data_IF_728590802881
#
_entry.id   IF_728590802881
#
_cell.length_a   1.000
_cell.length_b   1.000
_cell.length_c   1.000
_cell.angle_alpha   90.00
_cell.angle_beta   90.00
_cell.angle_gamma   90.00
#
_symmetry.space_group_name_H-M   'P 1'
#
loop_
_entity.id
_entity.type
_entity.pdbx_description
1 polymer ?
#
# COMPACT_ATOMS: atom_id res chain seq x y z
N UNK A 1 -18.64 -31.56 -2.64
CA UNK A 1 -17.91 -30.14 -2.02
C UNK A 1 -16.31 -30.30 -2.64
N UNK A 2 -15.90 -30.15 -3.84
CA UNK A 2 -14.70 -29.40 -3.93
C UNK A 2 -14.53 -28.27 -2.70
N UNK A 3 -12.98 -28.52 -2.03
CA UNK A 3 -12.63 -27.93 -1.55
C UNK A 3 -11.75 -27.25 -2.46
N UNK A 4 -11.87 -25.79 -2.35
CA UNK A 4 -11.10 -24.40 -3.02
C UNK A 4 -10.48 -24.38 -1.72
N UNK A 5 -9.06 -24.82 -2.04
CA UNK A 5 -7.80 -24.38 -1.44
C UNK A 5 -7.83 -23.04 -2.34
N UNK A 6 -8.13 -21.89 -1.75
CA UNK A 6 -7.90 -20.56 -2.18
C UNK A 6 -6.30 -20.76 -2.26
N UNK A 7 -5.78 -21.00 -3.71
CA UNK A 7 -4.48 -20.94 -4.29
C UNK A 7 -4.17 -19.15 -3.88
N UNK A 8 -2.99 -19.25 -2.49
CA UNK A 8 -2.48 -18.05 -1.85
C UNK A 8 -2.15 -17.09 -3.31
N UNK A 9 -2.40 -15.99 -3.50
CA UNK A 9 -1.44 -15.59 -4.42
C UNK A 9 0.21 -15.35 -4.52
N UNK A 10 0.43 -15.66 -5.28
CA UNK A 10 2.44 -15.44 -5.39
C UNK A 10 2.87 -13.95 -5.12
N UNK A 11 3.88 -13.82 -4.84
CA UNK A 11 4.51 -12.83 -4.61
C UNK A 11 4.29 -11.85 -5.56
N UNK A 12 5.07 -12.30 -7.06
CA UNK A 12 4.25 -11.77 -8.46
C UNK A 12 3.06 -11.35 -8.64
N UNK A 13 2.12 -11.67 -8.41
CA UNK A 13 0.66 -11.33 -8.25
C UNK A 13 0.31 -10.34 -6.90
N UNK A 14 0.61 -10.56 -6.32
CA UNK A 14 0.47 -9.07 -4.83
C UNK A 14 1.76 -8.03 -5.27
N UNK A 15 2.80 -8.44 -6.02
CA UNK A 15 3.09 -6.91 -6.16
C UNK A 15 2.76 -6.38 -7.78
N UNK A 16 2.14 -7.08 -8.62
CA UNK A 16 0.90 -6.19 -9.83
C UNK A 16 -0.60 -5.70 -9.30
N UNK A 17 -0.77 -6.42 -8.05
CA UNK A 17 -1.77 -5.41 -7.40
C UNK A 17 -1.91 -4.38 -6.30
N UNK A 18 -0.12 -4.27 -6.20
CA UNK A 18 0.71 -2.98 -5.14
C UNK A 18 0.62 -2.20 -7.06
N UNK A 19 1.27 -2.31 -7.54
CA UNK A 19 1.33 -1.02 -8.80
C UNK A 19 0.02 -0.96 -9.09
N UNK A 20 -0.71 -1.70 -9.44
CA UNK A 20 -2.34 -1.26 -9.95
C UNK A 20 -3.01 -0.76 -9.09
N UNK A 21 -2.83 -0.78 -7.52
CA UNK A 21 -3.36 0.05 -6.17
C UNK A 21 -3.00 1.12 -6.36
N UNK A 22 -1.62 1.22 -6.31
CA UNK A 22 -0.96 2.85 -6.36
C UNK A 22 -1.24 3.43 -7.29
N UNK A 23 -1.27 3.17 -8.57
CA UNK A 23 -1.31 3.98 -9.87
C UNK A 23 -2.12 3.58 -10.77
N UNK A 24 -2.43 4.59 -11.34
CA UNK A 24 -3.53 4.80 -12.61
C UNK A 24 -2.84 4.36 -13.72
N UNK A 25 -3.15 3.08 -14.51
CA UNK A 25 -2.30 2.87 -15.73
C UNK A 25 -3.12 3.69 -17.12
N UNK A 26 -2.54 3.67 -18.26
CA UNK A 26 -3.15 3.86 -19.54
C UNK A 26 -3.38 2.59 -20.24
N UNK A 27 -4.16 2.08 -21.41
CA UNK A 27 -4.06 1.10 -22.55
C UNK A 27 -3.12 0.14 -22.23
N UNK A 28 -1.80 0.55 -22.28
CA UNK A 28 -0.66 0.15 -22.73
C UNK A 28 0.17 0.15 -21.29
N UNK A 29 -0.89 0.27 -20.26
CA UNK A 29 -0.12 -1.00 -18.63
C UNK A 29 1.33 0.88 -18.42
N UNK A 30 1.12 1.59 -18.74
CA UNK A 30 1.78 2.90 -18.51
C UNK A 30 1.15 3.95 -17.46
N UNK A 31 2.26 3.87 -16.52
CA UNK A 31 1.50 4.94 -15.27
C UNK A 31 0.79 5.80 -15.62
N UNK A 32 0.28 6.96 -15.21
CA UNK A 32 -0.84 7.87 -14.83
C UNK A 32 -0.87 9.07 -14.05
N UNK A 33 -1.29 8.78 -12.84
CA UNK A 33 -1.35 9.04 -11.71
C UNK A 33 -1.33 8.57 -10.48
N UNK A 34 -1.10 8.82 -9.52
CA UNK A 34 -1.56 8.51 -7.86
C UNK A 34 -2.80 7.66 -7.90
N UNK A 35 -3.29 6.91 -7.65
CA UNK A 35 -4.41 5.91 -8.01
C UNK A 35 -5.21 6.51 -6.58
N UNK A 36 -5.78 7.69 -6.19
CA UNK A 36 -6.75 8.09 -4.68
C UNK A 36 -8.00 8.43 -5.47
N UNK A 37 -8.79 7.54 -4.15
CA UNK A 37 -10.06 7.88 -4.60
C UNK A 37 -10.81 8.76 -4.31
N UNK A 38 -9.93 9.56 -3.67
CA UNK A 38 -10.48 11.31 -4.33
C UNK A 38 -10.12 11.99 -4.98
N UNK A 39 -11.07 13.03 -4.93
CA UNK A 39 -10.24 13.82 -6.35
C UNK A 39 -9.03 14.55 -6.35
N UNK A 40 -8.63 14.35 -7.23
CA UNK A 40 -6.64 14.50 -8.00
C UNK A 40 -6.02 14.17 -8.73
N UNK A 41 -5.54 14.47 -9.34
CA UNK A 41 -4.33 13.76 -10.34
C UNK A 41 -2.77 13.85 -10.85
N UNK A 42 -2.37 13.99 -9.14
CA UNK A 42 -1.04 14.15 -8.74
C UNK A 42 -0.10 13.14 -9.86
N UNK A 43 0.50 13.29 -10.14
CA UNK A 43 1.58 12.35 -11.64
C UNK A 43 2.06 11.13 -10.82
N UNK A 44 1.69 10.07 -11.38
CA UNK A 44 2.70 8.93 -11.19
C UNK A 44 3.97 8.92 -10.74
N UNK A 45 5.13 8.17 -10.28
CA UNK A 45 6.36 8.13 -10.47
C UNK A 45 7.44 8.04 -12.03
N UNK A 46 8.00 8.63 -12.17
CA UNK A 46 8.33 8.45 -13.77
C UNK A 46 8.90 6.67 -13.84
N UNK A 47 9.39 5.92 -12.70
CA UNK A 47 9.95 4.83 -12.73
C UNK A 47 8.99 4.08 -11.55
N UNK A 48 8.90 3.01 -11.75
CA UNK A 48 8.46 1.75 -10.20
C UNK A 48 9.58 0.39 -10.68
N UNK A 49 10.06 -0.17 -9.48
CA UNK A 49 10.52 -0.85 -9.56
C UNK A 49 9.66 -2.15 -8.30
N UNK A 50 9.25 -3.05 -8.75
CA UNK A 50 8.73 -4.32 -7.80
C UNK A 50 9.63 -5.22 -7.33
N UNK A 51 10.38 -5.72 -6.50
CA UNK A 51 11.21 -7.02 -6.61
C UNK A 51 10.57 -7.60 -5.45
N UNK A 52 10.57 -8.96 -5.26
CA UNK A 52 9.44 -9.99 -4.90
C UNK A 52 10.50 -10.74 -4.18
N UNK A 53 10.35 -11.73 -3.08
CA UNK A 53 10.50 -12.65 -2.09
C UNK A 53 10.40 -14.16 -3.25
N UNK A 54 10.01 -14.31 -4.22
CA UNK A 54 10.32 -15.01 -5.01
C UNK A 54 11.54 -14.80 -6.31
N UNK A 55 12.32 -13.90 -6.13
CA UNK A 55 13.18 -13.65 -6.99
C UNK A 55 12.86 -12.98 -8.61
N UNK A 56 11.30 -12.57 -8.45
CA UNK A 56 10.92 -11.96 -9.84
C UNK A 56 10.82 -10.14 -9.47
N UNK A 57 11.06 -9.46 -10.73
CA UNK A 57 11.18 -7.98 -10.75
C UNK A 57 9.97 -7.69 -11.69
N UNK A 58 9.30 -6.41 -11.42
CA UNK A 58 8.15 -6.11 -12.18
C UNK A 58 8.58 -4.71 -12.12
N UNK A 59 8.76 -3.91 -13.70
CA UNK A 59 8.86 -2.16 -13.95
C UNK A 59 7.35 -2.04 -14.22
N UNK A 60 7.27 -0.67 -14.25
CA UNK A 60 6.17 0.01 -14.83
C UNK A 60 7.20 1.73 -15.37
N UNK A 61 6.26 2.32 -16.17
CA UNK A 61 6.97 3.32 -16.73
C UNK A 61 6.19 4.63 -16.24
N UNK A 62 6.08 5.85 -16.22
CA UNK A 62 4.86 6.80 -16.90
C UNK A 62 4.95 7.23 -18.07
N UNK A 63 3.83 7.18 -18.82
CA UNK A 63 3.47 7.51 -19.93
C UNK A 63 4.43 8.86 -20.87
N UNK A 64 4.96 9.35 -20.28
CA UNK A 64 5.76 10.76 -20.52
C UNK A 64 7.10 10.26 -20.70
N UNK A 65 7.42 8.90 -20.16
CA UNK A 65 9.15 8.52 -20.09
C UNK A 65 9.04 8.13 -21.46
N UNK A 66 10.04 8.72 -22.50
CA UNK A 66 10.48 8.27 -23.62
C UNK A 66 10.52 6.62 -23.87
N UNK A 67 10.16 6.32 -24.97
CA UNK A 67 10.01 4.64 -25.45
C UNK A 67 11.84 4.33 -25.36
N UNK A 68 12.94 4.91 -26.28
CA UNK A 68 13.81 4.73 -25.81
C UNK A 68 14.40 4.64 -24.58
N UNK A 69 14.06 5.71 -23.44
CA UNK A 69 14.50 5.54 -22.48
C UNK A 69 13.98 4.04 -21.44
N UNK A 70 12.49 3.69 -21.60
CA UNK A 70 12.40 2.69 -21.49
C UNK A 70 12.58 1.34 -21.85
N UNK A 71 13.15 1.26 -23.14
CA UNK A 71 13.88 0.02 -23.32
C UNK A 71 15.50 -0.51 -22.47
N UNK A 72 16.04 0.99 -22.06
CA UNK A 72 17.17 0.99 -21.67
C UNK A 72 17.03 0.45 -20.12
N UNK A 73 15.78 1.14 -19.68
CA UNK A 73 15.36 1.05 -18.20
C UNK A 73 15.05 -0.55 -17.97
N UNK A 74 14.22 -1.27 -18.94
CA UNK A 74 13.68 -2.74 -18.58
C UNK A 74 14.77 -3.45 -19.00
N UNK A 75 16.44 -3.33 -19.97
CA UNK A 75 17.32 -4.02 -19.81
C UNK A 75 18.27 -4.07 -18.30
N UNK A 76 17.99 -2.85 -17.54
CA UNK A 76 18.57 -2.90 -16.30
C UNK A 76 17.49 -3.65 -15.68
N UNK A 77 16.34 -3.60 -15.59
CA UNK A 77 15.40 -4.51 -14.69
C UNK A 77 15.91 -5.67 -14.73
N UNK A 78 15.93 -5.78 -15.85
CA UNK A 78 16.40 -7.77 -16.22
C UNK A 78 17.26 -8.33 -15.77
N UNK A 79 18.38 -7.27 -15.74
CA UNK A 79 19.86 -7.66 -14.81
C UNK A 79 19.93 -7.68 -13.50
N UNK A 80 18.79 -7.15 -12.66
CA UNK A 80 18.59 -7.36 -11.09
C UNK A 80 18.71 -8.46 -10.79
N UNK A 81 19.40 -8.95 -9.97
CA UNK A 81 19.50 -9.66 -9.45
C UNK A 81 18.14 -10.72 -8.46
N UNK A 82 18.56 -11.51 -7.82
CA UNK A 82 17.60 -12.20 -6.70
C UNK A 82 18.11 -12.01 -5.65
N UNK A 83 17.74 -11.12 -4.70
CA UNK A 83 17.77 -10.23 -4.24
C UNK A 83 17.57 -11.20 -2.09
N UNK A 84 18.34 -11.26 -1.09
CA UNK A 84 18.09 -11.75 -0.08
C UNK A 84 17.97 -10.78 0.95
N UNK A 85 18.67 -9.58 0.76
CA UNK A 85 18.38 -8.59 1.74
C UNK A 85 17.78 -7.42 0.89
N UNK A 86 16.57 -7.10 0.96
CA UNK A 86 15.36 -6.40 0.72
C UNK A 86 15.53 -4.68 1.15
N UNK A 87 16.85 -4.79 1.87
CA UNK A 87 16.63 -3.43 1.96
C UNK A 87 17.91 -2.53 1.63
N UNK A 88 18.47 -3.65 0.52
CA UNK A 88 19.48 -3.20 -0.46
C UNK A 88 18.94 -2.28 -1.20
N UNK A 89 19.59 -1.23 -1.64
CA UNK A 89 18.79 -0.30 -3.31
C UNK A 89 19.34 -1.33 -4.78
N UNK A 90 18.42 -1.29 -5.30
CA UNK A 90 18.64 -1.84 -6.61
C UNK A 90 19.91 -1.84 -7.03
N UNK A 91 20.49 -2.96 -7.98
CA UNK A 91 22.16 -3.48 -8.43
C UNK A 91 21.80 -2.05 -9.20
N UNK A 92 21.25 -1.58 -10.07
CA UNK A 92 21.16 -0.33 -10.60
C UNK A 92 21.21 0.87 -10.75
N UNK A 93 21.06 1.48 -9.29
CA UNK A 93 20.13 2.14 -8.30
C UNK A 93 20.80 3.65 -9.16
N UNK A 94 22.16 3.80 -9.30
CA UNK A 94 22.96 4.96 -9.59
C UNK A 94 22.55 5.65 -11.10
N UNK A 95 22.35 4.33 -11.74
CA UNK A 95 21.96 4.08 -13.76
C UNK A 95 20.70 4.96 -13.59
N UNK A 96 19.72 3.97 -12.81
CA UNK A 96 18.46 4.24 -12.86
C UNK A 96 18.32 5.86 -12.64
N UNK A 97 18.88 6.54 -11.65
CA UNK A 97 18.26 7.68 -10.90
C UNK A 97 19.38 9.04 -12.10
N UNK A 98 20.60 8.64 -12.93
CA UNK A 98 20.91 9.11 -13.91
C UNK A 98 20.15 9.37 -14.88
N UNK A 99 19.51 7.72 -15.37
CA UNK A 99 19.14 7.72 -16.79
C UNK A 99 17.18 9.25 -16.56
N UNK A 100 17.13 9.06 -15.25
CA UNK A 100 15.53 9.65 -15.11
C UNK A 100 15.84 11.13 -14.62
N UNK A 101 17.52 11.39 -14.57
CA UNK A 101 17.59 12.51 -13.85
C UNK A 101 16.46 13.20 -12.79
N UNK A 102 16.71 12.20 -11.84
CA UNK A 102 16.27 12.62 -10.94
C UNK A 102 17.14 12.50 -9.26
N UNK A 103 16.57 13.06 -8.26
CA UNK A 103 17.67 13.24 -7.06
C UNK A 103 16.62 12.30 -5.89
N UNK A 104 15.27 12.11 -6.45
CA UNK A 104 14.39 11.72 -5.19
C UNK A 104 13.60 10.16 -5.92
N UNK A 105 13.72 9.26 -4.67
CA UNK A 105 13.21 8.08 -5.23
C UNK A 105 12.67 8.10 -3.48
N UNK A 106 11.96 6.72 -3.57
CA UNK A 106 11.07 6.31 -2.71
C UNK A 106 11.27 4.53 -2.52
N UNK A 107 11.65 4.19 -1.61
CA UNK A 107 11.72 2.36 -1.40
C UNK A 107 11.36 2.02 0.49
N UNK A 108 10.78 0.49 -0.35
CA UNK A 108 9.74 0.46 0.97
C UNK A 108 9.45 -1.04 1.24
N UNK A 109 8.84 -1.93 2.24
CA UNK A 109 8.65 -2.99 2.13
C UNK A 109 6.93 -2.84 1.77
N UNK A 110 6.77 -3.82 0.94
CA UNK A 110 5.29 -4.57 0.72
C UNK A 110 4.55 -5.33 2.05
N UNK A 111 3.37 -5.49 1.99
CA UNK A 111 3.00 -6.55 2.95
C UNK A 111 1.50 -6.93 2.27
N UNK A 112 1.07 -8.50 2.62
CA UNK A 112 -0.34 -8.82 2.54
C UNK A 112 -0.40 -8.96 4.19
N UNK A 113 -1.63 -8.71 4.39
CA UNK A 113 -2.60 -8.81 5.47
C UNK A 113 -2.79 -10.21 5.72
N UNK A 114 -2.37 -11.24 6.99
CA UNK A 114 -2.91 -12.35 6.42
C UNK A 114 -4.58 -12.90 6.62
N UNK A 115 -4.63 -13.63 6.18
CA UNK A 115 -6.38 -14.31 6.87
C UNK A 115 -6.86 -14.55 7.94
N UNK A 116 -5.98 -15.20 8.92
CA UNK A 116 -5.85 -15.30 9.92
C UNK A 116 -6.36 -13.85 11.12
N UNK A 117 -5.39 -12.65 10.56
CA UNK A 117 -5.80 -11.62 10.79
C UNK A 117 -6.92 -10.81 11.81
N UNK A 118 -7.54 -11.33 13.18
CA UNK A 118 -8.71 -10.82 13.48
C UNK A 118 -8.44 -9.90 14.27
N UNK A 119 -9.07 -8.75 14.59
CA UNK A 119 -9.42 -7.68 15.52
C UNK A 119 -8.86 -8.29 16.96
N UNK A 120 -7.64 -7.83 18.18
CA UNK A 120 -7.86 -8.12 19.37
C UNK A 120 -8.44 -7.07 20.16
N UNK A 121 -8.90 -6.04 19.97
CA UNK A 121 -9.49 -5.10 20.39
C UNK A 121 -11.07 -4.39 19.97
N UNK A 122 -12.34 -3.91 20.71
CA UNK A 122 -13.27 -3.36 19.86
C UNK A 122 -13.11 -2.15 18.66
N UNK A 123 -13.76 -2.65 17.70
CA UNK A 123 -13.51 -1.30 16.46
C UNK A 123 -14.90 -0.85 16.21
N UNK A 124 -15.30 0.04 15.45
CA UNK A 124 -15.93 0.57 15.04
C UNK A 124 -16.16 0.78 13.17
N UNK A 125 -16.75 0.50 12.66
CA UNK A 125 -17.20 0.74 10.90
C UNK A 125 -17.29 2.21 10.84
N UNK A 126 -16.86 3.23 10.52
CA UNK A 126 -16.75 4.47 10.53
C UNK A 126 -17.77 5.07 8.91
N UNK A 127 -18.91 5.41 8.90
CA UNK A 127 -19.51 5.58 7.82
C UNK A 127 -20.00 7.01 8.34
N UNK A 128 -21.13 7.08 6.85
CA UNK A 128 -21.66 8.61 6.86
C UNK A 128 -22.40 8.96 7.84
N UNK A 129 -23.13 7.80 8.26
CA UNK A 129 -23.83 8.03 9.40
C UNK A 129 -23.54 8.60 10.63
N UNK A 130 -22.67 7.82 11.60
CA UNK A 130 -21.74 7.69 12.16
C UNK A 130 -20.33 8.76 12.60
N UNK A 131 -19.74 9.19 11.82
CA UNK A 131 -18.55 9.98 11.13
C UNK A 131 -18.42 10.91 12.14
N UNK A 132 -19.45 12.03 12.38
CA UNK A 132 -20.10 13.30 13.08
C UNK A 132 -19.74 12.93 14.43
N UNK A 133 -20.29 11.54 14.69
CA UNK A 133 -19.77 11.46 16.58
C UNK A 133 -18.03 10.91 16.38
N UNK A 134 -17.79 10.58 15.92
CA UNK A 134 -16.49 9.51 15.78
C UNK A 134 -15.40 10.25 15.80
N UNK A 135 -14.95 11.10 14.41
CA UNK A 135 -14.15 11.84 14.04
C UNK A 135 -13.91 13.06 14.75
N UNK A 136 -14.16 13.39 15.80
CA UNK A 136 -14.00 14.60 16.71
C UNK A 136 -12.56 14.72 17.25
N UNK A 137 -11.91 15.99 16.92
CA UNK A 137 -10.86 15.77 17.97
C UNK A 137 -9.77 15.31 16.95
N UNK A 138 -9.64 15.30 16.16
CA UNK A 138 -7.78 14.27 15.24
C UNK A 138 -8.26 13.95 14.02
N UNK A 139 -9.03 13.63 13.53
CA UNK A 139 -9.74 13.04 12.37
C UNK A 139 -10.82 13.92 11.14
N UNK A 140 -10.93 14.86 12.00
CA UNK A 140 -12.02 16.02 11.18
C UNK A 140 -12.08 16.26 9.87
N UNK A 141 -10.84 16.43 9.37
CA UNK A 141 -10.42 16.12 8.12
C UNK A 141 -11.00 15.10 7.23
N UNK A 142 -11.26 14.21 7.69
CA UNK A 142 -11.49 12.78 6.86
C UNK A 142 -13.22 12.66 6.97
N UNK A 143 -14.38 13.60 7.66
CA UNK A 143 -15.38 13.94 7.18
C UNK A 143 -15.91 14.38 5.77
N UNK A 144 -14.86 14.98 5.31
CA UNK A 144 -14.68 14.90 3.73
C UNK A 144 -15.17 14.31 2.86
N UNK A 145 -13.85 12.95 3.42
CA UNK A 145 -13.13 12.40 2.26
C UNK A 145 -14.11 10.87 2.68
N UNK A 146 -14.66 10.82 4.18
CA UNK A 146 -15.38 9.30 4.34
C UNK A 146 -15.78 8.56 3.70
N UNK A 147 -16.87 9.05 2.11
CA UNK A 147 -17.30 8.08 1.13
C UNK A 147 -16.26 7.48 -0.10
N UNK A 148 -15.18 8.01 -0.16
CA UNK A 148 -13.74 7.53 -1.23
C UNK A 148 -13.16 6.30 -0.01
N UNK A 149 -13.02 6.89 1.06
CA UNK A 149 -11.95 6.24 2.12
C UNK A 149 -12.73 5.08 2.37
N UNK A 150 -13.57 4.32 1.88
CA UNK A 150 -14.06 3.34 2.28
C UNK A 150 -13.42 2.01 2.38
N UNK A 151 -13.39 0.79 3.03
CA UNK A 151 -13.98 0.54 4.59
C UNK A 151 -12.89 1.80 5.05
N UNK A 152 -13.46 2.19 6.24
CA UNK A 152 -12.94 3.44 7.20
C UNK A 152 -13.55 2.40 8.43
N UNK A 153 -12.09 1.77 9.25
CA UNK A 153 -12.46 1.19 10.37
C UNK A 153 -11.55 1.91 11.57
N UNK A 154 -12.20 2.18 13.08
CA UNK A 154 -11.58 3.21 13.89
C UNK A 154 -11.66 2.39 15.39
N UNK A 155 -10.58 2.37 15.83
CA UNK A 155 -10.69 2.21 17.52
C UNK A 155 -11.06 3.23 18.44
N UNK A 156 -11.78 3.33 19.53
CA UNK A 156 -13.09 4.60 19.97
C UNK A 156 -12.28 4.43 21.31
N UNK A 157 -11.80 5.28 21.71
CA UNK A 157 -11.16 5.88 23.00
C UNK A 157 -11.79 7.41 23.54
N UNK A 158 -12.71 7.39 24.84
CA UNK A 158 -13.42 8.76 25.56
C UNK A 158 -14.06 9.01 24.32
N UNK A 159 -15.42 8.30 23.62
CA UNK A 159 -15.80 8.67 22.84
C UNK A 159 -15.86 9.45 21.33
N UNK A 160 -14.33 9.09 21.25
CA UNK A 160 -13.98 9.09 19.77
C UNK A 160 -12.65 8.30 19.28
N UNK A 161 -12.65 8.50 18.10
CA UNK A 161 -11.70 7.50 17.14
C UNK A 161 -10.01 8.24 18.20
N UNK A 162 -9.52 7.23 18.01
CA UNK A 162 -7.96 7.42 18.67
C UNK A 162 -6.90 6.80 17.46
N UNK A 163 -7.61 5.81 16.83
CA UNK A 163 -6.90 5.44 15.77
C UNK A 163 -7.39 5.02 14.65
N UNK A 164 -7.10 4.68 12.64
CA UNK A 164 -8.37 5.11 12.09
C UNK A 164 -7.52 4.14 10.73
N UNK A 165 -7.45 2.96 10.24
CA UNK A 165 -7.16 2.42 8.63
C UNK A 165 -8.54 2.53 7.88
N UNK A 166 -8.14 3.04 6.75
CA UNK A 166 -9.10 3.00 5.83
C UNK A 166 -8.83 2.94 4.51
N UNK A 167 -9.34 2.59 3.43
CA UNK A 167 -8.66 2.57 2.17
C UNK A 167 -7.90 3.71 1.77
N UNK A 168 -6.90 3.64 1.08
CA UNK A 168 -6.39 4.79 0.28
C UNK A 168 -5.88 4.68 -0.88
N UNK A 169 -5.70 3.80 -1.71
CA UNK A 169 -5.81 3.11 -2.97
C UNK A 169 -7.07 2.00 -3.12
N UNK A 170 -7.90 2.20 -3.99
CA UNK A 170 -8.74 0.88 -4.24
C UNK A 170 -8.79 0.70 -5.88
N UNK A 171 -8.97 -0.58 -6.06
CA UNK A 171 -9.62 -1.34 -7.53
C UNK A 171 -10.46 -2.30 -7.36
N UNK A 172 -10.66 -3.10 -7.91
CA UNK A 172 -11.63 -3.92 -7.63
C UNK A 172 -10.58 -5.47 -6.97
N UNK A 173 -9.89 -5.24 -6.93
CA UNK A 173 -8.93 -7.24 -6.69
C UNK A 173 -8.46 -6.61 -5.25
N UNK A 174 -7.60 -5.05 -5.22
CA UNK A 174 -6.91 -4.83 -3.86
C UNK A 174 -7.05 -3.51 -3.04
N UNK A 175 -6.98 -3.30 -1.89
CA UNK A 175 -7.10 -1.77 -0.87
C UNK A 175 -5.33 -1.84 -0.19
N UNK A 176 -4.75 -0.24 -0.68
CA UNK A 176 -3.87 -0.30 0.01
C UNK A 176 -4.39 0.56 1.74
N UNK A 177 -3.49 -0.10 2.77
CA UNK A 177 -3.88 0.90 4.11
C UNK A 177 -3.67 2.08 4.18
N UNK A 178 -4.43 2.81 4.55
CA UNK A 178 -4.11 4.18 4.83
C UNK A 178 -4.20 4.11 6.33
N UNK A 179 -2.89 4.13 7.15
CA UNK A 179 -3.15 4.02 8.67
C UNK A 179 -2.77 5.45 9.40
N UNK A 180 -3.75 5.73 10.62
CA UNK A 180 -3.33 6.91 11.50
C UNK A 180 -3.45 6.65 13.14
N UNK A 181 -2.63 7.19 13.81
CA UNK A 181 -2.71 6.92 15.37
C UNK A 181 -2.57 8.23 16.10
N UNK A 182 -3.08 8.88 17.08
CA UNK A 182 -3.00 10.31 17.43
C UNK A 182 -2.06 9.91 18.79
N UNK A 183 -1.12 10.68 18.46
CA UNK A 183 -0.09 10.67 19.19
C UNK A 183 0.09 10.08 20.42
N UNK A 184 -0.67 10.65 21.04
CA UNK A 184 -1.36 10.26 22.76
C UNK A 184 -1.59 8.96 22.82
N UNK A 185 -2.52 8.08 21.79
CA UNK A 185 -2.19 6.55 22.14
C UNK A 185 -1.60 5.43 21.21
N UNK A 186 -0.54 6.44 20.79
CA UNK A 186 0.88 5.86 20.03
C UNK A 186 1.41 4.49 20.77
N UNK A 187 2.21 3.06 20.58
CA UNK A 187 2.34 2.36 21.47
C UNK A 187 1.60 1.25 22.22
N UNK A 188 0.41 1.38 21.75
CA UNK A 188 -0.77 1.36 23.05
C UNK A 188 -1.52 -0.77 21.60
N UNK A 189 -0.75 -0.97 20.55
CA UNK A 189 -1.52 -2.21 19.50
C UNK A 189 -3.05 -1.69 18.78
N UNK A 190 -2.97 -0.18 19.17
CA UNK A 190 -4.41 0.03 18.38
C UNK A 190 -4.28 0.13 16.79
N UNK A 191 -3.37 0.73 16.19
CA UNK A 191 -3.13 0.39 15.16
C UNK A 191 -2.94 -1.12 14.03
N UNK A 192 -2.56 -1.82 15.34
CA UNK A 192 -2.76 -2.98 14.68
C UNK A 192 -4.08 -3.85 14.40
N UNK A 193 -5.08 -2.99 15.61
CA UNK A 193 -6.54 -3.64 15.90
C UNK A 193 -7.15 -3.35 14.80
N UNK A 194 -7.11 -1.68 14.24
CA UNK A 194 -7.42 -1.04 13.20
C UNK A 194 -7.59 -1.53 11.57
N UNK A 195 -6.07 -1.91 11.36
CA UNK A 195 -5.74 -2.81 10.99
C UNK A 195 -6.13 -4.31 10.07
N UNK A 196 -6.42 -4.84 11.23
CA UNK A 196 -7.23 -6.07 11.35
C UNK A 196 -8.43 -6.06 11.02
N UNK A 197 -9.33 -5.12 11.14
CA UNK A 197 -10.69 -4.85 11.11
C UNK A 197 -11.51 -4.70 9.85
N UNK A 198 -10.17 -3.61 9.24
CA UNK A 198 -10.15 -2.89 7.69
C UNK A 198 -9.90 -3.76 7.03
N UNK A 199 -8.50 -5.06 7.22
CA UNK A 199 -8.53 -6.17 6.34
C UNK A 199 -9.58 -6.94 6.23
N UNK A 200 -10.29 -7.29 7.54
CA UNK A 200 -11.51 -8.00 7.16
C UNK A 200 -12.59 -7.40 6.30
N UNK A 201 -12.96 -5.67 6.65
CA UNK A 201 -13.72 -5.20 6.06
C UNK A 201 -13.67 -5.45 4.21
N UNK A 202 -12.24 -5.61 3.67
CA UNK A 202 -11.78 -5.29 2.58
C UNK A 202 -12.17 -6.82 1.63
N UNK A 203 -11.69 -8.42 2.58
CA UNK A 203 -12.10 -9.26 2.17
C UNK A 203 -13.72 -9.24 2.17
N UNK A 204 -14.81 -8.77 2.83
CA UNK A 204 -15.92 -8.97 2.73
C UNK A 204 -16.70 -8.34 1.47
N UNK A 205 -15.85 -7.77 0.69
CA UNK A 205 -15.93 -6.57 -0.65
C UNK A 205 -15.18 -7.38 -1.85
N UNK A 206 -14.86 -8.63 -1.26
CA UNK A 206 -13.50 -9.77 -2.43
C UNK A 206 -12.48 -8.89 -2.57
N UNK A 207 -11.78 -7.76 -1.81
CA UNK A 207 -10.73 -7.80 -1.81
C UNK A 207 -9.39 -7.75 -1.34
N UNK A 208 -8.07 -7.94 -1.92
CA UNK A 208 -6.98 -8.35 -1.52
C UNK A 208 -6.72 -7.25 0.02
N UNK A 209 -6.48 -7.19 1.04
CA UNK A 209 -5.67 -6.41 1.69
C UNK A 209 -4.55 -6.09 1.40
N UNK A 210 -3.62 -5.28 1.41
CA UNK A 210 -2.21 -4.58 0.95
C UNK A 210 -1.90 -3.27 1.93
N UNK A 211 -0.63 -3.73 2.63
CA UNK A 211 -0.39 -2.65 3.47
C UNK A 211 1.26 -2.72 2.85
N UNK A 212 1.55 -1.02 2.53
CA UNK A 212 3.40 -0.45 2.22
C UNK A 212 3.13 0.51 3.32
N UNK A 213 4.52 0.51 3.15
CA UNK A 213 5.32 1.67 3.64
C UNK A 213 6.69 2.42 3.58
N UNK A 214 7.25 3.46 3.81
CA UNK A 214 8.94 3.47 3.34
C UNK A 214 9.80 2.60 4.77
N UNK A 215 11.26 2.79 4.01
CA UNK A 215 12.00 2.18 4.70
C UNK A 215 11.92 3.17 5.94
N UNK A 216 12.29 4.33 5.93
CA UNK A 216 12.43 5.34 6.91
C UNK A 216 11.01 5.24 7.82
N UNK A 217 9.42 4.79 7.46
CA UNK A 217 8.26 4.99 8.60
C UNK A 217 8.66 3.82 9.64
N UNK A 218 9.30 3.86 10.51
CA UNK A 218 9.81 2.89 11.36
C UNK A 218 8.29 2.34 12.34
N UNK A 219 7.53 3.15 11.99
CA UNK A 219 6.53 3.15 13.10
C UNK A 219 5.23 2.53 12.29
N UNK A 220 5.25 2.14 10.62
CA UNK A 220 4.64 1.48 10.14
C UNK A 220 5.34 0.21 9.95
N UNK A 221 6.78 0.09 10.02
CA UNK A 221 6.90 -0.90 10.24
C UNK A 221 6.79 -1.95 11.53
N UNK A 222 6.79 -0.75 12.34
CA UNK A 222 6.34 -2.08 13.90
C UNK A 222 5.01 -1.99 13.41
N UNK A 223 3.96 -1.80 13.07
CA UNK A 223 2.84 -2.13 13.12
C UNK A 223 2.92 -3.49 12.02
N UNK A 224 3.58 -3.15 10.87
CA UNK A 224 3.62 -4.73 9.94
C UNK A 224 4.51 -6.17 10.64
N UNK A 225 5.19 -5.56 11.46
CA UNK A 225 6.16 -6.76 12.58
C UNK A 225 4.65 -7.28 13.48
N UNK A 226 4.37 -6.55 14.39
CA UNK A 226 3.59 -6.68 15.59
C UNK A 226 2.09 -7.38 14.63
N UNK A 227 1.39 -6.96 13.74
CA UNK A 227 0.11 -7.77 13.26
C UNK A 227 0.86 -8.76 12.07
N UNK A 228 2.07 -9.41 12.27
CA UNK A 228 2.54 -10.62 11.80
C UNK A 228 2.21 -10.47 10.06
N UNK A 229 2.65 -9.41 9.55
CA UNK A 229 2.04 -9.11 8.26
C UNK A 229 3.01 -9.86 7.07
N UNK A 230 2.10 -10.83 5.70
CA UNK A 230 3.09 -11.39 5.17
C UNK A 230 4.06 -10.39 4.21
N UNK A 231 5.13 -9.83 4.12
CA UNK A 231 6.28 -9.68 3.54
C UNK A 231 6.21 -10.36 1.91
N UNK A 232 5.93 -9.90 1.43
CA UNK A 232 6.13 -10.27 -0.26
C UNK A 232 7.12 -9.40 -1.16
N UNK A 233 7.51 -8.34 -0.83
CA UNK A 233 9.09 -7.52 -1.91
C UNK A 233 8.97 -6.33 -1.31
N UNK A 234 9.38 -5.73 -1.71
CA UNK A 234 9.80 -4.24 -2.08
C UNK A 234 9.39 -3.49 -3.47
N UNK A 235 9.16 -2.22 -2.78
CA UNK A 235 8.84 -1.53 -4.00
C UNK A 235 9.74 -0.42 -4.01
N UNK A 236 10.42 0.16 -5.28
CA UNK A 236 11.38 1.46 -5.17
C UNK A 236 10.45 2.49 -6.28
N UNK A 237 10.86 3.62 -6.02
CA UNK A 237 10.13 4.98 -7.47
C UNK A 237 10.95 5.91 -7.38
N UNK A 238 11.26 6.03 -8.15
CA UNK A 238 11.65 7.36 -8.81
C UNK A 238 10.62 8.68 -9.76
N UNK A 239 10.45 9.78 -9.26
CA UNK A 239 9.46 10.23 -9.29
C UNK A 239 10.79 12.03 -10.57
#
# INVERSE_FOLDING_TARGET
MMDREKNKPTAHELMELHVESMFTHDRNMRLRTINEPWPGEDPAPRFFLGRTIEGTTLCRFRYDVPEMLVERLEGLCADEPVIQDFRTKPKHFEAYMKLLQSERFTMGPCYLVPDETVPTLQIVSITRENMTEFLRSGFEWLISEIDYAQPCIALVRESRAVSICRSVRITSRAHEAGLETLDMFRGRGYAAAVVAGWATAVRKLDGIPLYSTSWENLSSQSVAKKSALSFYGVNFTIS
#
